data_IF_436194727369
#
_entry.id   IF_436194727369
#
_cell.length_a   1.000
_cell.length_b   1.000
_cell.length_c   1.000
_cell.angle_alpha   90.00
_cell.angle_beta   90.00
_cell.angle_gamma   90.00
#
_symmetry.space_group_name_H-M   'P 1'
#
loop_
_entity.id
_entity.type
_entity.pdbx_description
1 polymer ?
#
# COMPACT_ATOMS: atom_id res chain seq x y z
N UNK A 1 21.21 -54.90 25.68
CA UNK A 1 20.36 -53.27 26.15
C UNK A 1 21.02 -52.35 25.56
N UNK A 2 22.21 -52.32 25.15
CA UNK A 2 23.49 -51.57 24.68
C UNK A 2 22.46 -50.68 23.11
N UNK A 3 21.89 -51.43 22.26
CA UNK A 3 21.53 -51.12 20.74
C UNK A 3 20.26 -50.63 21.25
N UNK A 4 19.34 -50.97 21.46
CA UNK A 4 18.18 -49.86 22.17
C UNK A 4 18.59 -48.48 22.39
N UNK A 5 19.15 -47.96 23.29
CA UNK A 5 19.96 -46.33 23.61
C UNK A 5 20.67 -45.87 22.42
N UNK A 6 21.16 -46.84 21.66
CA UNK A 6 22.05 -46.49 20.54
C UNK A 6 20.71 -45.94 19.27
N UNK A 7 20.19 -46.74 19.08
CA UNK A 7 18.97 -46.21 18.30
C UNK A 7 18.07 -45.07 18.57
N UNK A 8 17.72 -44.98 19.90
CA UNK A 8 17.22 -43.78 20.33
C UNK A 8 17.55 -42.54 20.27
N UNK A 9 18.91 -42.75 20.23
CA UNK A 9 20.18 -41.56 20.43
C UNK A 9 20.11 -41.22 18.38
N UNK A 10 19.90 -41.82 17.66
CA UNK A 10 20.04 -41.61 16.34
C UNK A 10 19.29 -40.89 15.40
N UNK A 11 17.67 -41.61 16.32
CA UNK A 11 16.39 -41.33 16.38
C UNK A 11 16.22 -39.34 16.63
N UNK A 12 16.74 -39.35 17.55
CA UNK A 12 16.62 -38.06 17.87
C UNK A 12 17.73 -37.06 16.79
N UNK A 13 18.67 -37.19 16.64
CA UNK A 13 19.49 -36.44 15.92
C UNK A 13 19.43 -36.59 14.24
N UNK A 14 18.48 -37.26 13.96
CA UNK A 14 17.42 -37.45 12.81
C UNK A 14 16.10 -36.26 12.68
N UNK A 15 15.80 -36.16 13.54
CA UNK A 15 14.83 -35.77 13.97
C UNK A 15 14.80 -34.21 14.58
N UNK A 16 16.12 -33.79 15.04
CA UNK A 16 16.41 -32.53 14.98
C UNK A 16 17.54 -32.16 13.65
N UNK A 17 17.94 -32.85 12.80
CA UNK A 17 18.02 -32.00 11.07
C UNK A 17 17.32 -32.29 10.49
N UNK A 18 16.23 -33.03 10.73
CA UNK A 18 14.89 -32.89 9.82
C UNK A 18 14.05 -31.48 10.08
N UNK A 19 13.91 -30.86 11.50
CA UNK A 19 13.79 -30.15 12.01
C UNK A 19 14.42 -28.95 11.72
N UNK A 20 15.85 -28.85 11.47
CA UNK A 20 16.45 -27.94 10.92
C UNK A 20 16.08 -27.19 9.27
N UNK A 21 16.44 -28.56 8.69
CA UNK A 21 15.65 -28.48 7.68
C UNK A 21 14.46 -28.18 6.65
N UNK A 22 13.71 -28.16 7.57
CA UNK A 22 12.23 -27.75 7.71
C UNK A 22 11.91 -25.72 8.04
N UNK A 23 13.16 -25.80 8.73
CA UNK A 23 12.88 -24.20 9.11
C UNK A 23 13.74 -23.61 8.37
N UNK A 24 14.78 -24.17 7.80
CA UNK A 24 15.78 -23.44 6.85
C UNK A 24 14.97 -23.17 5.80
N UNK A 25 14.28 -24.20 5.12
CA UNK A 25 13.71 -24.42 3.90
C UNK A 25 12.37 -23.14 4.15
N UNK A 26 11.86 -23.15 5.05
CA UNK A 26 10.58 -22.25 5.14
C UNK A 26 11.00 -20.32 5.10
N UNK A 27 12.02 -20.45 5.37
CA UNK A 27 12.93 -18.98 5.48
C UNK A 27 13.32 -18.91 4.32
N UNK A 28 13.79 -19.61 3.73
CA UNK A 28 14.14 -19.54 2.43
C UNK A 28 12.98 -19.16 1.17
N UNK A 29 11.77 -19.84 1.31
CA UNK A 29 10.80 -19.64 0.71
C UNK A 29 10.32 -18.27 0.87
N UNK A 30 10.07 -17.70 2.14
CA UNK A 30 9.78 -16.55 2.86
C UNK A 30 10.88 -15.43 2.44
N UNK A 31 11.71 -15.83 2.28
CA UNK A 31 12.79 -14.62 1.12
C UNK A 31 12.56 -14.71 -0.45
N UNK A 32 12.51 -15.50 -1.12
CA UNK A 32 12.39 -15.80 -2.20
C UNK A 32 10.65 -15.09 -2.53
N UNK A 33 10.07 -15.35 -1.91
CA UNK A 33 8.65 -14.96 -2.33
C UNK A 33 8.44 -13.28 -1.98
N UNK A 34 9.54 -12.63 -0.67
CA UNK A 34 9.37 -11.16 -0.93
C UNK A 34 10.32 -10.76 -2.02
N UNK A 35 11.22 -11.24 -2.34
CA UNK A 35 11.97 -10.63 -3.69
C UNK A 35 11.01 -10.62 -4.96
N UNK A 36 10.31 -11.35 -4.96
CA UNK A 36 9.67 -12.05 -6.51
C UNK A 36 8.55 -11.38 -6.51
N UNK A 37 8.01 -10.40 -5.33
CA UNK A 37 7.00 -9.30 -4.97
C UNK A 37 7.57 -8.02 -5.41
N UNK A 38 8.72 -7.80 -4.54
CA UNK A 38 9.83 -6.81 -5.07
C UNK A 38 10.17 -6.42 -6.76
N UNK A 39 10.48 -7.57 -7.46
CA UNK A 39 10.16 -7.16 -8.89
C UNK A 39 9.37 -7.17 -9.43
N UNK A 40 8.10 -7.59 -9.31
CA UNK A 40 6.72 -7.59 -10.22
C UNK A 40 6.64 -6.52 -10.08
N UNK A 41 6.25 -6.19 -8.45
CA UNK A 41 5.76 -4.75 -8.61
C UNK A 41 6.17 -3.61 -8.48
N UNK A 42 6.02 -1.97 -9.11
CA UNK A 42 6.56 -1.25 -8.64
C UNK A 42 5.81 -0.16 -8.38
N UNK A 43 6.02 0.74 -7.39
CA UNK A 43 5.12 1.70 -7.16
C UNK A 43 5.70 3.01 -7.96
N UNK A 44 5.10 4.03 -8.62
CA UNK A 44 5.15 5.42 -8.97
C UNK A 44 4.11 6.25 -8.46
N UNK A 45 4.49 7.39 -8.67
CA UNK A 45 4.08 8.50 -9.15
C UNK A 45 3.83 9.31 -10.26
N UNK A 46 2.46 9.92 -10.74
CA UNK A 46 1.88 10.33 -11.91
C UNK A 46 1.39 11.53 -11.37
N UNK A 47 1.69 12.41 -12.22
CA UNK A 47 0.96 13.61 -12.07
C UNK A 47 -0.41 13.53 -12.17
N UNK A 48 -1.42 14.51 -11.89
CA UNK A 48 -2.80 14.32 -11.77
C UNK A 48 -3.34 15.42 -12.63
N UNK A 49 -4.28 15.90 -13.47
CA UNK A 49 -4.56 17.20 -13.90
C UNK A 49 -6.05 16.85 -13.13
N UNK A 50 -6.35 18.20 -12.00
CA UNK A 50 -6.99 18.27 -11.51
C UNK A 50 -8.54 19.04 -12.22
N UNK A 51 -9.26 18.01 -12.70
CA UNK A 51 -10.60 18.87 -13.23
C UNK A 51 -11.87 19.65 -12.17
N UNK A 52 -12.03 18.96 -11.37
CA UNK A 52 -13.18 19.54 -10.12
C UNK A 52 -12.81 19.48 -8.79
N UNK A 53 -12.92 20.46 -7.83
CA UNK A 53 -12.84 20.48 -6.90
C UNK A 53 -13.83 20.64 -6.35
N UNK A 54 -14.55 19.82 -5.00
CA UNK A 54 -15.87 19.60 -4.58
C UNK A 54 -15.34 19.89 -3.19
N UNK A 55 -15.96 21.45 -2.39
CA UNK A 55 -15.62 22.04 -1.36
C UNK A 55 -16.80 21.21 -0.28
N UNK A 56 -17.24 20.29 0.40
CA UNK A 56 -18.26 20.86 1.45
C UNK A 56 -17.64 20.90 3.39
N UNK A 57 -18.63 21.42 3.54
CA UNK A 57 -18.51 21.74 4.96
C UNK A 57 -18.41 20.51 5.80
N UNK A 58 -17.49 20.26 6.99
CA UNK A 58 -16.82 19.33 7.52
C UNK A 58 -17.56 18.92 8.18
N UNK A 59 -17.98 17.65 8.80
CA UNK A 59 -18.80 17.44 9.44
C UNK A 59 -18.29 16.76 10.95
N UNK A 60 -18.58 16.77 11.92
CA UNK A 60 -18.27 15.90 13.32
C UNK A 60 -19.12 14.75 13.00
N UNK A 61 -18.22 13.57 13.15
CA UNK A 61 -18.46 12.33 13.15
C UNK A 61 -18.25 11.34 14.60
N UNK A 62 -18.92 10.55 15.25
CA UNK A 62 -18.73 9.93 16.42
C UNK A 62 -17.79 8.57 16.57
N UNK A 63 -16.75 8.48 16.61
CA UNK A 63 -16.03 7.52 16.46
C UNK A 63 -16.12 7.09 17.57
N UNK A 64 -16.16 5.48 17.98
CA UNK A 64 -16.20 4.54 19.00
C UNK A 64 -14.33 4.15 19.01
N UNK A 65 -13.69 4.84 19.80
CA UNK A 65 -12.35 4.24 20.11
C UNK A 65 -12.10 3.37 21.21
N UNK A 66 -12.66 2.04 21.31
CA UNK A 66 -12.54 1.19 22.40
C UNK A 66 -14.06 2.05 23.43
N UNK A 67 -14.00 2.17 24.61
CA UNK A 67 -15.19 2.24 25.35
C UNK A 67 -15.47 3.76 25.30
N UNK A 68 -14.86 4.84 24.53
CA UNK A 68 -15.03 6.35 24.97
C UNK A 68 -15.27 6.79 23.60
N UNK A 69 -16.75 7.35 23.36
CA UNK A 69 -16.99 7.92 21.86
C UNK A 69 -15.73 9.02 21.64
N UNK A 70 -15.40 9.51 20.30
CA UNK A 70 -14.38 10.52 20.48
C UNK A 70 -15.07 11.24 19.31
N UNK A 71 -15.25 12.45 19.22
CA UNK A 71 -15.65 13.15 18.00
C UNK A 71 -14.16 13.49 17.24
N UNK A 72 -14.70 13.31 16.31
CA UNK A 72 -13.62 13.52 15.09
C UNK A 72 -14.21 14.12 13.45
N UNK A 73 -13.50 15.55 13.68
CA UNK A 73 -14.22 16.35 12.19
C UNK A 73 -13.12 15.23 10.58
N UNK A 74 -14.22 15.19 10.47
CA UNK A 74 -14.38 14.44 8.64
C UNK A 74 -14.31 15.34 7.65
N UNK A 75 -13.16 15.74 6.91
CA UNK A 75 -13.20 16.41 5.79
C UNK A 75 -14.03 15.78 4.64
N UNK A 76 -14.94 16.37 4.20
CA UNK A 76 -16.06 16.39 3.16
C UNK A 76 -15.47 17.31 1.66
N UNK A 77 -14.18 17.37 1.28
CA UNK A 77 -13.76 17.83 -0.25
C UNK A 77 -13.43 16.20 -0.73
N UNK A 78 -13.95 16.55 -2.29
CA UNK A 78 -13.64 15.49 -2.92
C UNK A 78 -12.67 16.43 -4.51
N UNK A 79 -11.81 15.72 -4.88
CA UNK A 79 -11.35 16.01 -5.81
C UNK A 79 -11.99 15.33 -6.87
N UNK A 80 -12.09 15.51 -8.48
CA UNK A 80 -12.07 14.60 -9.60
C UNK A 80 -10.94 14.96 -10.39
N UNK A 81 -10.16 13.94 -11.22
CA UNK A 81 -8.81 14.49 -11.93
C UNK A 81 -8.90 13.42 -12.68
N UNK A 82 -8.11 13.29 -13.54
CA UNK A 82 -7.74 12.41 -14.62
C UNK A 82 -5.87 12.10 -14.70
N UNK A 83 -6.00 11.12 -15.74
CA UNK A 83 -4.45 10.66 -15.62
C UNK A 83 -3.95 10.98 -16.77
N UNK A 84 -2.46 10.38 -17.10
CA UNK A 84 -1.75 10.91 -18.64
C UNK A 84 -2.18 9.43 -19.57
N UNK A 85 -2.22 9.87 -20.57
CA UNK A 85 -2.95 8.84 -21.68
C UNK A 85 -2.63 7.50 -21.45
N UNK A 86 -1.08 6.93 -21.00
CA UNK A 86 -0.52 5.60 -20.85
C UNK A 86 -1.75 5.13 -19.50
N UNK A 87 -1.87 5.64 -18.59
CA UNK A 87 -2.62 5.22 -17.62
C UNK A 87 -4.16 5.06 -17.11
N UNK A 88 -4.79 5.83 -18.55
CA UNK A 88 -6.28 5.75 -19.20
C UNK A 88 -6.74 7.32 -18.91
N UNK A 89 -6.45 7.78 -20.05
CA UNK A 89 -6.78 9.33 -20.23
C UNK A 89 -8.68 9.81 -20.28
N UNK A 90 -9.30 8.88 -20.43
CA UNK A 90 -10.59 8.51 -20.40
C UNK A 90 -11.59 8.68 -19.29
N UNK A 91 -10.47 8.22 -17.98
CA UNK A 91 -11.45 7.64 -16.61
C UNK A 91 -11.28 8.94 -15.77
N UNK A 92 -12.35 8.95 -15.52
CA UNK A 92 -12.27 10.60 -14.07
C UNK A 92 -12.32 9.61 -12.87
N UNK A 93 -11.11 10.10 -12.29
CA UNK A 93 -11.02 9.30 -10.94
C UNK A 93 -11.61 10.22 -9.21
N UNK A 94 -12.14 9.57 -8.91
CA UNK A 94 -12.72 10.90 -7.55
C UNK A 94 -12.11 10.44 -6.19
N UNK A 95 -11.53 11.03 -5.53
CA UNK A 95 -11.20 10.70 -4.07
C UNK A 95 -11.17 12.31 -3.10
N UNK A 96 -11.45 11.48 -1.99
CA UNK A 96 -11.61 12.65 -0.69
C UNK A 96 -10.26 13.05 -0.77
N UNK A 97 -10.45 14.53 -0.86
CA UNK A 97 -8.87 15.48 -0.50
C UNK A 97 -9.03 16.15 0.79
N UNK A 98 -8.18 15.31 1.99
CA UNK A 98 -8.02 16.40 2.75
C UNK A 98 -7.54 17.62 3.28
N UNK A 99 -7.71 18.53 4.04
CA UNK A 99 -7.73 19.54 4.19
C UNK A 99 -6.47 20.24 4.03
N UNK A 100 -5.63 19.45 4.38
CA UNK A 100 -4.15 20.08 4.12
C UNK A 100 -3.92 20.14 3.07
N UNK A 101 -4.09 18.93 1.93
CA UNK A 101 -3.61 18.94 0.26
C UNK A 101 -4.57 19.83 -0.06
N UNK A 102 -5.61 19.82 0.17
CA UNK A 102 -6.73 21.07 -0.74
C UNK A 102 -5.87 22.46 -0.13
N UNK A 103 -5.47 22.96 1.05
CA UNK A 103 -4.63 24.23 1.11
C UNK A 103 -3.78 23.99 -0.26
N UNK A 104 -2.66 23.23 0.32
CA UNK A 104 -1.99 23.33 -1.07
C UNK A 104 -1.74 22.99 -2.23
N UNK A 105 -3.29 22.69 -2.81
CA UNK A 105 -3.21 22.64 -4.13
C UNK A 105 -3.94 24.37 -4.58
N UNK A 106 -4.47 24.81 -3.48
CA UNK A 106 -4.89 26.18 -4.12
C UNK A 106 -3.45 26.99 -4.20
N UNK A 107 -2.73 26.49 -3.51
CA UNK A 107 -1.41 27.61 -3.34
C UNK A 107 -0.58 27.14 -4.69
N UNK A 108 -1.43 26.12 -5.59
CA UNK A 108 -0.44 26.15 -6.65
C UNK A 108 0.39 24.63 -6.82
N UNK A 109 -0.05 23.62 -5.92
CA UNK A 109 0.77 22.38 -5.75
C UNK A 109 0.21 21.54 -7.19
N UNK A 110 1.04 20.64 -7.35
CA UNK A 110 0.50 19.99 -8.46
C UNK A 110 0.32 18.33 -7.51
N UNK A 111 -0.78 18.03 -7.60
CA UNK A 111 -1.68 16.76 -7.26
C UNK A 111 -0.63 15.32 -8.05
N UNK A 112 -0.20 14.81 -7.56
CA UNK A 112 0.04 12.90 -8.12
C UNK A 112 -0.49 12.15 -7.10
N UNK A 113 -0.68 10.78 -8.22
CA UNK A 113 -1.26 10.07 -7.75
C UNK A 113 -0.30 8.45 -7.65
N UNK A 114 -0.75 7.70 -6.81
CA UNK A 114 0.10 6.65 -6.62
C UNK A 114 -0.44 5.28 -7.69
N UNK A 115 0.64 5.04 -8.65
CA UNK A 115 0.18 4.03 -9.13
C UNK A 115 1.16 2.51 -9.04
N UNK A 116 0.79 1.19 -9.20
CA UNK A 116 1.69 -0.23 -8.96
C UNK A 116 1.30 -0.62 -10.73
N UNK A 117 2.65 -0.56 -11.43
CA UNK A 117 3.01 -1.95 -12.43
C UNK A 117 3.14 -2.76 -12.25
N UNK A 118 2.37 -3.87 -12.63
CA UNK A 118 2.57 -4.68 -12.77
C UNK A 118 3.39 -5.83 -14.24
N UNK A 119 5.24 -5.78 -13.47
CA UNK A 119 5.57 -6.24 -14.60
C UNK A 119 5.55 -7.38 -15.70
N UNK A 120 4.99 -7.95 -15.05
CA UNK A 120 4.60 -9.04 -15.20
C UNK A 120 3.62 -9.88 -16.34
N UNK A 121 2.30 -8.60 -16.34
CA UNK A 121 0.85 -8.33 -16.88
C UNK A 121 1.46 -7.47 -17.78
N UNK A 122 2.54 -6.36 -17.48
CA UNK A 122 2.14 -5.19 -18.06
C UNK A 122 1.01 -4.34 -17.59
N UNK A 123 0.24 -4.24 -16.55
CA UNK A 123 -1.12 -3.39 -16.29
C UNK A 123 -0.88 -2.97 -15.03
N UNK A 124 -1.29 -0.98 -15.18
CA UNK A 124 -1.40 -0.87 -13.97
C UNK A 124 -2.75 -0.79 -13.11
N UNK A 125 -2.51 -0.31 -11.87
CA UNK A 125 -3.51 -0.48 -10.68
C UNK A 125 -3.32 1.16 -10.16
N UNK A 126 -4.26 1.66 -10.39
CA UNK A 126 -4.55 3.36 -9.60
C UNK A 126 -4.83 2.90 -8.38
N UNK A 127 -3.89 3.59 -6.87
CA UNK A 127 -4.43 3.67 -5.70
C UNK A 127 -4.98 4.82 -5.36
N UNK A 128 -6.38 5.38 -5.54
CA UNK A 128 -7.25 6.48 -5.38
C UNK A 128 -6.92 6.84 -4.53
N UNK A 129 -6.61 6.18 -2.83
CA UNK A 129 -6.68 6.71 -1.16
C UNK A 129 -4.92 7.58 -1.94
N UNK A 130 -4.18 6.85 -2.37
CA UNK A 130 -2.70 7.33 -2.31
C UNK A 130 -2.39 8.81 -3.01
N UNK A 131 -3.00 9.45 -2.53
CA UNK A 131 -2.59 11.33 -3.09
C UNK A 131 -1.55 11.65 -2.40
N UNK A 132 -1.03 12.49 -3.09
CA UNK A 132 -0.05 13.82 -2.50
C UNK A 132 0.16 14.59 -3.42
N UNK A 133 0.11 16.44 -2.74
CA UNK A 133 0.42 17.31 -3.02
C UNK A 133 1.97 17.73 -2.89
N UNK A 134 2.51 18.29 -4.45
CA UNK A 134 3.77 18.63 -4.31
C UNK A 134 3.65 20.16 -4.50
N UNK A 135 4.08 20.65 -3.28
CA UNK A 135 4.49 21.85 -3.78
C UNK A 135 6.11 22.18 -4.85
N UNK A 136 5.29 23.32 -5.75
CA UNK A 136 5.68 23.63 -6.90
C UNK A 136 7.08 24.43 -6.50
N UNK A 137 8.40 23.49 -6.95
CA UNK A 137 9.68 24.70 -6.31
C UNK A 137 9.61 25.19 -7.71
N UNK A 138 9.68 26.74 -8.00
CA UNK A 138 10.13 27.39 -8.92
C UNK A 138 10.50 28.64 -8.17
#
# INVERSE_FOLDING_TARGET
MGDIVIKRRNIRRSVYGLLIVLIAGNVWLGLRADKIHKVRYQDFWSPATVIKVTVMPSTNETQLSGKIPKSVRVSNNYVEYSLPGTLSAKTIYRSVLEDEMLTLLNAGGQLEVKYTLDKQTNRTKVCTKCLRVIKDIN
#
